data_IF_283805119166
#
_entry.id   IF_283805119166
#
_cell.length_a   1.000
_cell.length_b   1.000
_cell.length_c   1.000
_cell.angle_alpha   90.00
_cell.angle_beta   90.00
_cell.angle_gamma   90.00
#
_symmetry.space_group_name_H-M   'P 1'
#
loop_
_entity.id
_entity.type
_entity.pdbx_description
1 polymer ?
#
# COMPACT_ATOMS: atom_id res chain seq x y z
N UNK A 1 -30.58 -18.92 -57.54
CA UNK A 1 -30.68 -18.75 -56.25
C UNK A 1 -29.66 -19.01 -54.71
N UNK A 2 -28.12 -19.13 -56.17
CA UNK A 2 -26.62 -19.16 -55.54
C UNK A 2 -25.99 -18.14 -54.98
N UNK A 3 -26.34 -16.94 -56.12
CA UNK A 3 -26.00 -15.20 -55.51
C UNK A 3 -25.61 -14.61 -54.29
N UNK A 4 -27.36 -14.91 -53.57
CA UNK A 4 -27.78 -14.10 -52.62
C UNK A 4 -26.77 -14.75 -50.99
N UNK A 5 -26.46 -15.84 -51.27
CA UNK A 5 -25.95 -16.14 -50.27
C UNK A 5 -24.36 -15.94 -49.94
N UNK A 6 -23.84 -15.08 -50.75
CA UNK A 6 -21.94 -14.93 -50.77
C UNK A 6 -22.07 -13.66 -50.64
N UNK A 7 -23.29 -12.84 -50.22
CA UNK A 7 -23.49 -11.04 -50.16
C UNK A 7 -22.94 -11.22 -48.89
N UNK A 8 -23.98 -12.25 -48.17
CA UNK A 8 -24.02 -12.11 -46.57
C UNK A 8 -23.16 -12.87 -45.73
N UNK A 9 -21.76 -13.56 -46.39
CA UNK A 9 -20.65 -13.85 -45.61
C UNK A 9 -19.81 -12.85 -45.63
N UNK A 10 -19.59 -11.17 -46.55
CA UNK A 10 -18.71 -10.09 -46.77
C UNK A 10 -18.82 -9.10 -46.05
N UNK A 11 -20.07 -9.10 -45.43
CA UNK A 11 -20.67 -8.08 -44.48
C UNK A 11 -20.22 -8.03 -42.66
N UNK A 12 -19.41 -9.41 -42.49
CA UNK A 12 -19.58 -9.94 -41.19
C UNK A 12 -18.09 -9.20 -40.85
N UNK A 13 -16.89 -8.62 -41.79
CA UNK A 13 -15.50 -8.79 -41.12
C UNK A 13 -14.97 -7.65 -40.98
N UNK A 14 -16.19 -6.19 -40.23
CA UNK A 14 -16.08 -4.88 -39.72
C UNK A 14 -16.98 -5.17 -38.46
N UNK A 15 -16.12 -5.13 -37.16
CA UNK A 15 -15.32 -3.95 -36.93
C UNK A 15 -14.43 -4.40 -35.54
N UNK A 16 -13.02 -4.97 -35.91
CA UNK A 16 -12.53 -4.78 -34.77
C UNK A 16 -11.46 -3.56 -34.57
N UNK A 17 -11.52 -2.61 -35.41
CA UNK A 17 -10.73 -1.56 -35.63
C UNK A 17 -10.62 -0.41 -34.52
N UNK A 18 -11.15 -0.16 -33.85
CA UNK A 18 -11.99 0.66 -32.79
C UNK A 18 -11.34 0.00 -31.41
N UNK A 19 -11.08 -1.06 -31.28
CA UNK A 19 -10.59 -1.78 -29.66
C UNK A 19 -8.99 -1.37 -29.66
N UNK A 20 -8.52 -1.42 -28.72
CA UNK A 20 -7.33 -1.34 -28.17
C UNK A 20 -7.14 -2.61 -28.42
N UNK A 21 -5.62 -2.88 -29.32
CA UNK A 21 -5.28 -4.30 -28.85
C UNK A 21 -4.13 -4.59 -28.35
N UNK A 22 -4.08 -5.11 -27.06
CA UNK A 22 -3.01 -5.42 -26.08
C UNK A 22 -2.16 -6.25 -26.32
N UNK A 23 -0.93 -6.91 -26.40
CA UNK A 23 -0.08 -8.29 -26.22
C UNK A 23 -0.63 -8.96 -24.93
N UNK A 24 -0.32 -10.10 -25.37
CA UNK A 24 0.28 -11.13 -24.58
C UNK A 24 0.99 -10.47 -23.01
N UNK A 25 0.14 -11.02 -21.79
CA UNK A 25 0.88 -10.41 -20.33
C UNK A 25 2.59 -10.73 -20.42
N UNK A 26 3.10 -10.09 -20.61
CA UNK A 26 4.97 -10.73 -19.95
C UNK A 26 5.04 -11.39 -18.41
N UNK A 27 5.87 -12.10 -18.50
CA UNK A 27 6.76 -13.11 -17.37
C UNK A 27 6.29 -12.23 -16.14
N UNK A 28 6.31 -12.92 -14.68
CA UNK A 28 6.16 -11.53 -13.64
C UNK A 28 7.47 -11.27 -13.65
N UNK A 29 7.37 -10.45 -12.99
CA UNK A 29 8.82 -9.88 -12.46
C UNK A 29 9.33 -10.39 -11.58
N UNK A 30 10.64 -9.52 -10.95
CA UNK A 30 11.11 -10.36 -9.53
C UNK A 30 10.01 -9.92 -8.28
N UNK A 31 10.59 -10.40 -6.81
CA UNK A 31 9.58 -9.92 -5.76
C UNK A 31 10.34 -8.85 -5.40
N UNK A 32 9.42 -7.96 -4.81
CA UNK A 32 10.26 -6.65 -4.39
C UNK A 32 9.49 -6.30 -3.19
N UNK A 33 9.96 -5.51 -1.74
CA UNK A 33 9.49 -5.40 -1.09
C UNK A 33 10.18 -5.56 0.38
N UNK A 34 9.28 -5.73 1.18
CA UNK A 34 9.46 -6.38 2.34
C UNK A 34 8.41 -7.89 3.08
N UNK A 35 9.12 -9.23 3.67
CA UNK A 35 8.61 -10.28 3.90
C UNK A 35 6.77 -9.86 3.92
N UNK A 36 6.19 -8.71 4.71
CA UNK A 36 5.26 -8.57 5.37
C UNK A 36 4.46 -7.85 3.78
N UNK A 37 5.18 -7.31 3.02
CA UNK A 37 4.26 -6.22 1.90
C UNK A 37 5.23 -6.81 0.60
N UNK A 38 5.91 -7.54 0.27
CA UNK A 38 6.36 -7.99 -1.26
C UNK A 38 5.30 -8.10 -2.15
N UNK A 39 5.48 -7.37 -3.20
CA UNK A 39 5.10 -7.65 -4.64
C UNK A 39 5.98 -7.92 -5.59
N UNK A 40 5.45 -8.47 -6.69
CA UNK A 40 5.53 -8.18 -8.07
C UNK A 40 4.93 -7.66 -9.13
N UNK A 41 5.43 -7.44 -10.39
CA UNK A 41 4.63 -6.59 -11.32
C UNK A 41 5.26 -7.04 -12.68
N UNK A 42 3.92 -7.45 -13.55
CA UNK A 42 3.96 -7.80 -14.84
C UNK A 42 3.50 -6.76 -15.63
N UNK A 43 4.10 -6.87 -16.56
CA UNK A 43 3.11 -5.51 -17.81
C UNK A 43 3.08 -6.39 -19.40
N UNK A 44 2.40 -5.34 -20.01
CA UNK A 44 1.83 -6.12 -21.57
C UNK A 44 1.62 -4.28 -22.43
N UNK A 45 2.32 -4.80 -23.70
CA UNK A 45 2.32 -4.01 -24.61
C UNK A 45 1.02 -3.47 -25.54
N UNK A 46 1.00 -2.37 -25.56
CA UNK A 46 -0.14 -1.57 -26.82
C UNK A 46 0.42 -2.37 -28.20
N UNK A 47 -0.38 -2.78 -29.02
CA UNK A 47 -0.03 -3.42 -30.04
C UNK A 47 -1.03 -2.38 -31.13
N UNK A 48 -1.60 -2.08 -30.82
CA UNK A 48 -2.84 -1.09 -31.31
C UNK A 48 -3.87 -0.15 -30.45
N UNK A 49 -3.43 1.11 -30.69
CA UNK A 49 -4.27 2.35 -29.95
C UNK A 49 -5.31 1.91 -30.75
N UNK A 50 -6.22 2.24 -29.50
CA UNK A 50 -8.07 2.57 -29.90
C UNK A 50 -7.45 3.96 -30.89
N UNK A 51 -8.63 3.83 -32.10
CA UNK A 51 -9.01 5.07 -32.81
C UNK A 51 -10.80 5.31 -32.15
N UNK A 52 -10.85 6.82 -32.30
CA UNK A 52 -11.73 7.67 -31.63
C UNK A 52 -13.19 7.11 -32.58
N UNK A 53 -13.90 6.96 -31.82
CA UNK A 53 -15.17 6.36 -32.79
C UNK A 53 -16.37 7.99 -32.82
N UNK A 54 -16.92 7.62 -33.82
CA UNK A 54 -17.92 8.72 -33.50
C UNK A 54 -19.55 8.09 -33.26
N UNK A 55 -20.04 8.37 -32.17
CA UNK A 55 -21.50 8.29 -31.69
C UNK A 55 -22.27 8.52 -32.81
N UNK A 56 -22.76 7.45 -33.53
CA UNK A 56 -24.05 7.74 -34.65
C UNK A 56 -25.18 8.42 -33.96
N UNK A 57 -25.62 8.62 -32.83
CA UNK A 57 -26.68 9.03 -32.24
C UNK A 57 -26.32 10.36 -32.18
N UNK A 58 -25.64 11.24 -31.13
CA UNK A 58 -24.91 12.59 -30.96
C UNK A 58 -23.94 12.97 -31.60
N UNK A 59 -23.09 12.13 -32.45
CA UNK A 59 -22.30 12.76 -33.65
C UNK A 59 -20.67 13.27 -32.35
N UNK A 60 -20.86 12.88 -31.34
CA UNK A 60 -19.95 13.24 -30.50
C UNK A 60 -18.63 12.08 -30.84
N UNK A 61 -17.74 12.50 -30.60
CA UNK A 61 -16.30 11.70 -30.50
C UNK A 61 -16.01 11.04 -29.01
N UNK A 62 -16.08 9.34 -29.12
CA UNK A 62 -15.87 8.58 -28.18
C UNK A 62 -14.31 8.28 -28.12
N UNK A 63 -13.72 8.75 -27.23
CA UNK A 63 -12.61 8.35 -27.12
C UNK A 63 -12.34 7.21 -26.38
N UNK A 64 -11.69 6.21 -26.55
CA UNK A 64 -11.56 4.52 -26.16
C UNK A 64 -10.36 4.11 -24.98
N UNK A 65 -9.75 4.03 -24.33
CA UNK A 65 -8.87 3.78 -23.53
C UNK A 65 -8.36 2.26 -23.67
N UNK A 66 -7.05 1.78 -23.41
CA UNK A 66 -6.38 0.84 -22.96
C UNK A 66 -6.75 0.07 -22.11
N UNK A 67 -6.76 -1.46 -22.10
CA UNK A 67 -7.43 -2.09 -20.89
C UNK A 67 -5.59 -1.86 -19.89
N UNK A 68 -5.90 -2.82 -18.90
CA UNK A 68 -4.97 -2.34 -17.66
C UNK A 68 -3.50 -2.88 -18.64
N UNK A 69 -2.58 -1.77 -18.96
CA UNK A 69 -0.90 -2.38 -18.88
C UNK A 69 -0.20 -2.91 -18.20
N UNK A 70 -0.59 -2.85 -17.18
CA UNK A 70 0.42 -3.03 -15.72
C UNK A 70 -0.67 -3.88 -14.81
N UNK A 71 -0.20 -4.83 -13.94
CA UNK A 71 -0.90 -6.05 -13.32
C UNK A 71 0.34 -5.77 -11.89
N UNK A 72 0.16 -5.87 -10.49
CA UNK A 72 0.72 -6.33 -9.26
C UNK A 72 -0.19 -7.31 -8.59
N UNK A 73 0.88 -8.40 -7.88
CA UNK A 73 0.79 -9.23 -7.56
C UNK A 73 1.64 -9.92 -6.35
N UNK A 74 0.75 -9.75 -5.41
CA UNK A 74 1.43 -10.36 -3.56
C UNK A 74 3.05 -11.79 -3.83
N UNK A 75 4.13 -11.73 -3.82
CA UNK A 75 4.89 -12.21 -3.90
C UNK A 75 5.50 -12.92 -2.59
N UNK A 76 6.24 -13.84 -1.77
CA UNK A 76 7.15 -14.21 -0.71
C UNK A 76 8.44 -13.82 -0.98
N UNK A 77 9.44 -12.99 -0.67
CA UNK A 77 11.19 -12.81 -0.87
C UNK A 77 11.40 -14.68 -0.37
N UNK A 78 12.29 -14.87 -1.16
CA UNK A 78 12.89 -16.15 -0.56
C UNK A 78 13.73 -15.71 0.92
N UNK A 79 14.36 -14.71 1.12
CA UNK A 79 14.79 -14.40 2.52
C UNK A 79 14.07 -14.62 3.54
N UNK A 80 12.53 -14.21 3.30
CA UNK A 80 11.50 -14.63 4.51
C UNK A 80 10.84 -16.20 4.21
N UNK A 81 11.77 -17.09 3.39
CA UNK A 81 11.13 -18.58 3.42
C UNK A 81 11.86 -19.20 4.62
N UNK A 82 12.81 -18.81 5.69
CA UNK A 82 13.04 -19.87 6.63
C UNK A 82 12.05 -20.45 7.68
N UNK A 83 11.65 -21.75 7.24
CA UNK A 83 11.01 -22.08 8.39
C UNK A 83 11.62 -22.31 9.64
N UNK A 84 10.37 -21.54 10.54
CA UNK A 84 10.77 -21.90 11.90
C UNK A 84 10.67 -23.24 12.65
N UNK A 85 11.88 -23.40 13.44
CA UNK A 85 12.51 -24.78 14.10
C UNK A 85 11.45 -25.10 15.33
N UNK A 86 10.44 -23.93 15.94
CA UNK A 86 9.32 -23.59 16.44
C UNK A 86 7.88 -23.83 16.26
N UNK A 87 7.69 -25.44 16.11
CA UNK A 87 6.32 -26.04 16.37
C UNK A 87 6.00 -26.01 18.20
N UNK A 88 4.87 -25.80 18.44
CA UNK A 88 4.05 -25.90 19.43
C UNK A 88 4.93 -26.80 20.50
N UNK A 89 5.06 -26.31 21.53
CA UNK A 89 4.14 -26.80 22.85
C UNK A 89 3.19 -26.24 23.44
N UNK A 90 2.04 -26.87 23.58
CA UNK A 90 1.26 -26.27 24.72
C UNK A 90 1.90 -26.44 25.87
N UNK A 91 0.34 -26.23 27.15
CA UNK A 91 0.97 -26.74 28.49
C UNK A 91 2.00 -26.48 29.32
N UNK A 92 1.92 -25.15 29.83
CA UNK A 92 2.50 -25.47 31.39
C UNK A 92 1.25 -24.41 32.38
N UNK A 93 0.20 -24.84 32.89
CA UNK A 93 -0.72 -24.44 33.64
C UNK A 93 0.30 -24.05 34.94
N UNK A 94 0.28 -22.83 35.58
CA UNK A 94 0.46 -22.81 36.68
C UNK A 94 -0.21 -21.62 37.25
N UNK A 95 -1.54 -22.43 38.06
CA UNK A 95 -2.07 -21.24 38.86
C UNK A 95 -1.33 -20.63 40.08
N UNK A 96 -1.75 -19.30 39.67
CA UNK A 96 -1.19 -18.24 40.76
C UNK A 96 -1.67 -17.01 40.49
N UNK A 97 -2.53 -17.31 42.12
CA UNK A 97 -3.40 -15.88 41.91
C UNK A 97 -2.48 -14.55 43.02
N UNK A 98 -2.53 -13.87 42.29
CA UNK A 98 -2.30 -12.08 42.95
C UNK A 98 -2.72 -11.31 41.76
N UNK A 99 -3.38 -10.78 42.43
CA UNK A 99 -4.27 -9.02 42.60
C UNK A 99 -3.02 -8.22 42.24
N UNK A 100 -2.45 -8.13 41.15
CA UNK A 100 -1.27 -7.07 40.78
C UNK A 100 -2.61 -6.29 40.05
N UNK A 101 -2.68 -4.68 40.54
CA UNK A 101 -2.98 -4.00 40.46
C UNK A 101 -2.83 -3.65 39.00
N UNK A 102 -3.82 -2.86 37.68
CA UNK A 102 -3.68 -3.20 36.10
C UNK A 102 -2.30 -2.15 36.11
N UNK A 103 -1.04 -2.63 36.27
CA UNK A 103 -0.52 -1.09 35.58
C UNK A 103 0.00 -0.67 34.31
N UNK A 104 -1.19 0.41 34.29
CA UNK A 104 -1.14 0.69 33.13
C UNK A 104 0.21 0.50 32.27
N UNK A 105 -0.67 0.16 31.02
CA UNK A 105 1.40 -0.36 30.35
C UNK A 105 1.28 1.18 29.43
N UNK A 106 2.48 1.83 29.93
CA UNK A 106 3.00 2.61 29.49
C UNK A 106 3.60 2.59 28.10
N UNK A 107 3.69 3.51 27.02
CA UNK A 107 4.03 2.78 25.89
C UNK A 107 5.38 2.91 25.82
N UNK A 108 6.16 2.13 25.29
CA UNK A 108 7.22 2.46 25.38
C UNK A 108 7.88 3.46 24.10
N UNK A 109 8.62 4.02 24.07
CA UNK A 109 9.10 5.05 22.80
C UNK A 109 9.84 4.51 23.01
N UNK A 110 10.32 4.27 21.24
CA UNK A 110 11.87 3.98 20.75
C UNK A 110 12.39 4.74 20.45
N UNK A 111 12.72 6.04 21.04
CA UNK A 111 13.48 7.15 20.82
C UNK A 111 14.87 6.53 20.86
N UNK A 112 16.11 7.33 19.73
CA UNK A 112 17.28 7.46 20.26
C UNK A 112 18.00 8.40 20.38
N UNK A 113 17.64 9.12 20.58
CA UNK A 113 17.71 10.52 20.46
C UNK A 113 16.54 11.55 21.26
N UNK A 114 16.91 12.21 22.20
CA UNK A 114 16.20 12.75 23.59
C UNK A 114 15.32 13.92 23.45
N UNK A 115 15.84 14.28 21.99
CA UNK A 115 15.58 15.89 21.69
C UNK A 115 13.99 16.02 21.75
N UNK A 116 13.07 15.39 21.05
CA UNK A 116 11.78 15.43 20.90
C UNK A 116 10.97 14.15 20.69
N UNK A 117 10.45 13.98 21.90
CA UNK A 117 9.49 12.77 22.24
C UNK A 117 8.15 12.09 21.56
N UNK A 118 7.91 13.29 20.31
CA UNK A 118 7.19 13.56 19.28
C UNK A 118 7.33 12.60 18.05
N UNK A 119 8.74 12.74 18.02
CA UNK A 119 9.38 12.21 16.91
C UNK A 119 9.84 10.41 17.01
N UNK A 120 9.19 9.97 17.88
CA UNK A 120 9.61 8.50 18.57
C UNK A 120 8.67 7.45 17.64
N UNK A 121 9.10 6.41 17.50
CA UNK A 121 8.00 5.11 17.12
C UNK A 121 7.39 4.76 18.88
N UNK A 122 5.91 4.95 18.78
CA UNK A 122 5.61 4.12 19.79
C UNK A 122 5.02 2.58 19.82
N UNK A 123 5.81 1.90 20.73
CA UNK A 123 5.46 0.37 20.90
C UNK A 123 4.54 0.11 21.67
N UNK A 124 3.83 -0.98 21.88
CA UNK A 124 3.13 -1.46 22.52
C UNK A 124 2.59 -2.50 21.76
N UNK A 125 2.22 -3.62 22.32
CA UNK A 125 1.84 -5.01 22.42
C UNK A 125 0.46 -5.58 23.09
N UNK A 126 0.09 -4.64 24.33
CA UNK A 126 -1.39 -5.07 23.97
C UNK A 126 -1.91 -3.66 25.17
N UNK A 127 -3.38 -3.43 24.46
CA UNK A 127 -3.82 -2.26 24.94
C UNK A 127 -4.30 -2.19 26.18
N UNK A 128 -4.50 -0.98 26.99
CA UNK A 128 -4.69 -0.95 28.57
C UNK A 128 -6.13 -1.37 29.28
N UNK A 129 -7.04 -2.17 28.26
CA UNK A 129 -8.14 -2.87 28.10
C UNK A 129 -7.60 -4.20 28.30
N UNK A 130 -6.53 -4.74 28.44
CA UNK A 130 -5.90 -6.05 27.67
C UNK A 130 -6.50 -6.54 26.08
N UNK A 131 -7.17 -5.76 25.47
CA UNK A 131 -7.19 -6.28 23.65
C UNK A 131 -5.85 -6.12 22.99
N UNK A 132 -5.91 -6.95 21.53
CA UNK A 132 -4.55 -6.65 20.94
C UNK A 132 -5.01 -5.25 20.19
N UNK A 133 -3.99 -4.44 20.11
CA UNK A 133 -3.63 -3.25 19.21
C UNK A 133 -3.75 -3.62 17.64
N UNK A 134 -5.03 -2.51 17.30
CA UNK A 134 -5.41 -2.46 16.04
C UNK A 134 -3.58 -1.71 15.12
N UNK A 135 -3.80 -1.96 13.95
CA UNK A 135 -2.10 -1.33 13.51
C UNK A 135 -2.49 -0.47 12.51
N UNK A 136 -2.41 0.58 12.70
CA UNK A 136 -2.56 1.76 11.31
C UNK A 136 -1.06 2.44 11.16
N UNK A 137 -0.86 3.16 10.15
CA UNK A 137 0.03 3.58 9.42
C UNK A 137 0.58 5.40 10.16
N UNK A 138 1.26 5.14 10.97
CA UNK A 138 2.02 6.78 11.52
C UNK A 138 3.32 7.09 10.77
N UNK A 139 3.45 7.90 11.62
CA UNK A 139 4.86 8.63 10.67
C UNK A 139 5.93 8.43 11.96
N UNK A 140 7.07 8.54 11.91
CA UNK A 140 8.01 8.65 12.55
C UNK A 140 9.51 9.19 12.76
N UNK A 141 10.46 9.88 12.61
CA UNK A 141 11.91 9.90 12.60
C UNK A 141 13.17 9.46 13.27
N UNK A 142 14.01 8.76 12.66
CA UNK A 142 15.73 8.26 13.36
C UNK A 142 16.35 9.14 13.42
N UNK A 143 16.74 9.35 14.43
CA UNK A 143 17.99 10.77 14.98
C UNK A 143 19.29 10.57 13.40
N UNK A 144 19.56 9.99 12.93
CA UNK A 144 20.68 9.74 11.60
C UNK A 144 20.15 9.99 10.56
N UNK A 145 18.51 9.79 10.01
CA UNK A 145 17.62 9.82 8.79
C UNK A 145 17.47 11.19 8.77
N UNK A 146 17.33 11.94 7.21
CA UNK A 146 17.04 13.03 6.47
C UNK A 146 15.35 13.15 6.45
N UNK A 147 14.65 11.56 6.71
CA UNK A 147 13.78 11.68 6.18
C UNK A 147 12.32 10.89 7.21
N UNK A 148 11.48 11.09 7.09
CA UNK A 148 10.05 10.18 7.70
C UNK A 148 9.77 9.03 7.37
N UNK A 149 9.51 8.04 8.32
CA UNK A 149 9.52 6.66 7.87
C UNK A 149 8.12 6.39 8.27
N UNK A 150 7.45 5.64 7.42
CA UNK A 150 5.81 5.16 8.15
C UNK A 150 6.13 3.53 9.10
N UNK A 151 5.40 3.33 10.05
CA UNK A 151 4.97 2.46 11.02
C UNK A 151 4.21 2.19 11.22
N UNK A 152 4.14 0.76 11.51
CA UNK A 152 2.47 0.14 12.22
C UNK A 152 2.71 0.56 13.63
N UNK A 153 1.71 1.97 13.96
CA UNK A 153 1.44 1.90 15.52
C UNK A 153 0.38 1.44 15.62
N UNK A 154 0.21 1.11 17.29
CA UNK A 154 -0.36 0.15 17.84
C UNK A 154 -1.87 0.77 18.38
N UNK A 155 -2.85 0.51 17.64
CA UNK A 155 -3.91 1.95 18.10
C UNK A 155 -4.87 1.24 18.58
N UNK A 156 -5.19 1.94 20.23
CA UNK A 156 -5.83 1.25 21.54
C UNK A 156 -7.02 1.96 21.45
N UNK A 157 -7.67 2.77 20.31
CA UNK A 157 -9.29 3.59 20.17
C UNK A 157 -8.61 5.26 20.34
N UNK A 158 -9.76 5.85 20.19
CA UNK A 158 -9.47 6.94 19.74
C UNK A 158 -8.81 8.55 21.18
N UNK A 159 -9.06 8.01 22.21
CA UNK A 159 -8.72 8.51 23.83
C UNK A 159 -7.41 8.13 23.75
N UNK A 160 -6.39 7.44 23.40
CA UNK A 160 -5.49 6.98 23.47
C UNK A 160 -4.61 7.78 22.40
N UNK A 161 -5.13 7.08 21.37
CA UNK A 161 -4.54 8.71 20.18
C UNK A 161 -4.51 9.30 20.21
N UNK A 162 -5.13 10.42 20.65
CA UNK A 162 -5.40 11.90 21.19
C UNK A 162 -4.37 12.14 22.35
N UNK A 163 -4.27 10.95 23.49
CA UNK A 163 -3.24 11.46 24.22
C UNK A 163 -1.49 11.30 23.69
N UNK A 164 -1.30 10.38 22.89
CA UNK A 164 -0.09 9.98 22.36
C UNK A 164 -0.06 11.01 20.79
N UNK A 165 -0.87 11.54 20.51
CA UNK A 165 -0.75 12.28 19.66
C UNK A 165 0.16 12.05 18.34
N UNK A 166 0.26 11.04 17.92
CA UNK A 166 1.10 10.46 16.57
C UNK A 166 1.17 10.51 15.73
N UNK A 167 2.04 10.95 14.76
CA UNK A 167 1.74 11.94 13.60
C UNK A 167 1.23 11.18 12.75
N UNK A 168 0.48 11.91 12.37
CA UNK A 168 -0.85 10.98 11.18
C UNK A 168 -0.53 11.24 9.95
N UNK A 169 0.77 12.66 9.38
CA UNK A 169 0.95 12.58 7.45
C UNK A 169 2.72 12.69 7.81
N UNK A 170 3.21 12.14 6.30
CA UNK A 170 4.46 12.73 6.52
C UNK A 170 5.31 13.71 6.34
N UNK A 171 4.06 15.09 5.88
CA UNK A 171 4.20 16.34 5.86
C UNK A 171 4.31 16.15 7.22
N UNK A 172 3.33 16.14 8.40
CA UNK A 172 3.59 16.49 9.93
C UNK A 172 4.88 16.10 10.52
N UNK A 173 4.99 15.31 9.90
CA UNK A 173 6.51 14.62 10.61
C UNK A 173 7.78 15.29 9.98
N UNK A 174 7.69 15.27 8.84
CA UNK A 174 8.94 16.62 8.28
C UNK A 174 8.86 17.88 8.98
N UNK A 175 7.75 18.38 9.12
CA UNK A 175 7.47 20.03 9.77
C UNK A 175 7.79 19.65 11.25
N UNK A 176 7.73 18.76 11.98
CA UNK A 176 7.73 18.54 13.84
C UNK A 176 9.73 17.81 13.79
N UNK A 177 10.10 16.80 12.89
CA UNK A 177 11.10 16.12 12.92
C UNK A 177 12.12 16.97 12.51
N UNK A 178 11.99 17.10 11.28
CA UNK A 178 13.15 17.84 10.35
C UNK A 178 13.56 18.91 10.61
N UNK A 179 15.06 19.57 10.76
CA UNK A 179 15.56 20.98 10.98
C UNK A 179 15.23 21.78 9.65
N UNK A 180 14.85 23.28 9.67
CA UNK A 180 14.44 23.73 8.53
C UNK A 180 14.91 23.78 7.03
N UNK A 181 16.29 23.58 7.04
CA UNK A 181 16.60 22.87 5.89
C UNK A 181 16.64 22.00 5.12
N UNK A 182 16.08 21.00 6.12
CA UNK A 182 15.81 19.39 5.53
C UNK A 182 14.07 19.58 5.19
N UNK A 183 13.53 20.61 5.34
CA UNK A 183 12.04 21.05 4.93
C UNK A 183 11.53 21.11 3.55
N UNK A 184 12.37 19.93 2.59
CA UNK A 184 11.76 20.33 1.25
C UNK A 184 10.72 20.08 1.20
N UNK A 185 9.70 21.30 0.81
CA UNK A 185 8.52 21.65 0.35
C UNK A 185 8.63 20.79 -0.92
N UNK A 186 8.15 20.40 -1.55
CA UNK A 186 7.80 19.70 -3.25
C UNK A 186 7.09 21.09 -3.57
N UNK A 187 7.32 21.59 -4.60
CA UNK A 187 7.05 22.93 -5.39
C UNK A 187 5.31 22.57 -5.57
N UNK A 188 4.87 23.92 -5.19
CA UNK A 188 3.19 23.47 -5.68
C UNK A 188 2.59 23.38 -6.90
N UNK A 189 2.56 22.12 -7.06
CA UNK A 189 1.74 21.93 -8.49
C UNK A 189 0.88 23.01 -8.80
N UNK A 190 1.56 24.15 -9.67
CA UNK A 190 0.73 25.12 -10.32
C UNK A 190 0.28 24.35 -11.44
N UNK A 191 -1.19 24.55 -11.69
CA UNK A 191 -1.53 24.09 -12.97
C UNK A 191 -1.17 25.47 -13.92
N UNK A 192 -1.15 25.10 -15.10
CA UNK A 192 -1.15 26.58 -15.99
C UNK A 192 -2.81 26.42 -16.58
#
# INVERSE_FOLDING_TARGET
>A
MLFRLLVLAAVVEYTSASLCVVSKWRPWGSCHGDCKLALRVRNRDVLQAPLPEKDPKSGEIIEHTCPALYETQRCVLTECQEESPFSRKEDQFVIGFERKTASVSVPQRQCHDEQNENCCRLVRHVCPDGSKPKKLIRWYKLPKESFCRPYRYPYCGPAMEKLENPLTSESRCIQTCLPPQDQISLPEFRPL
#
